data_IF_580973101541
#
_entry.id   IF_580973101541
#
_cell.length_a   1.000
_cell.length_b   1.000
_cell.length_c   1.000
_cell.angle_alpha   90.00
_cell.angle_beta   90.00
_cell.angle_gamma   90.00
#
_symmetry.space_group_name_H-M   'P 1'
#
loop_
_entity.id
_entity.type
_entity.pdbx_description
1 polymer ?
#
# COMPACT_ATOMS: atom_id res chain seq x y z
N UNK A 1 3.37 3.19 0.21
CA UNK A 1 3.00 1.69 -0.55
C UNK A 1 4.12 0.65 -0.44
N UNK A 2 3.67 -0.10 -0.47
CA UNK A 2 4.22 -1.76 0.23
C UNK A 2 4.25 -2.86 -1.30
N UNK A 3 5.41 -3.50 -1.24
CA UNK A 3 5.31 -4.43 -2.37
C UNK A 3 4.46 -6.31 -1.34
N UNK A 4 3.93 -5.95 -0.48
CA UNK A 4 3.85 -7.25 0.65
C UNK A 4 2.94 -7.00 1.62
N UNK A 5 1.73 -7.23 0.86
CA UNK A 5 0.58 -7.53 1.19
C UNK A 5 0.25 -8.43 2.68
N UNK A 6 1.27 -8.62 2.31
CA UNK A 6 1.53 -10.02 3.63
C UNK A 6 2.14 -9.69 4.88
N UNK A 7 2.29 -8.79 4.87
CA UNK A 7 3.82 -8.43 5.50
C UNK A 7 3.05 -7.84 7.36
N UNK A 8 2.95 -8.56 8.39
CA UNK A 8 2.14 -8.96 9.99
C UNK A 8 2.93 -7.36 10.25
N UNK A 9 3.87 -6.62 10.28
CA UNK A 9 4.37 -5.74 10.28
C UNK A 9 3.47 -3.89 10.14
N UNK A 10 3.74 -4.13 8.96
CA UNK A 10 2.76 -3.51 8.47
C UNK A 10 1.54 -3.05 8.54
N UNK A 11 0.63 -4.43 8.80
CA UNK A 11 -1.12 -4.35 9.24
C UNK A 11 -0.92 -4.00 10.91
N UNK A 12 0.04 -4.52 11.58
CA UNK A 12 0.03 -3.52 12.90
C UNK A 12 0.13 -2.00 12.93
N UNK A 13 1.33 -1.89 12.45
CA UNK A 13 1.44 -0.54 11.96
C UNK A 13 0.67 0.16 11.43
N UNK A 14 0.04 -0.12 10.19
CA UNK A 14 -0.48 1.13 9.38
C UNK A 14 -2.24 0.81 9.41
N UNK A 15 -2.80 -0.26 10.05
CA UNK A 15 -4.05 -0.98 9.60
C UNK A 15 -4.48 -0.98 11.03
N UNK A 16 -4.50 -0.42 11.88
CA UNK A 16 -4.78 0.11 13.45
C UNK A 16 -4.80 -1.61 14.05
N UNK A 17 -3.44 -2.48 13.86
CA UNK A 17 -3.57 -3.79 14.56
C UNK A 17 -4.60 -4.70 13.56
N UNK A 18 -4.33 -4.96 12.37
CA UNK A 18 -4.99 -5.94 11.09
C UNK A 18 -6.70 -5.44 11.63
N UNK A 19 -6.93 -4.28 12.07
CA UNK A 19 -8.20 -3.93 12.15
C UNK A 19 -9.13 -2.79 10.91
N UNK A 20 -8.25 -2.59 10.05
CA UNK A 20 -7.99 -1.76 9.27
C UNK A 20 -8.19 -2.27 7.67
N UNK A 21 -7.92 -1.62 6.49
CA UNK A 21 -7.40 -2.61 5.28
C UNK A 21 -6.44 -2.02 4.07
N UNK A 22 -6.29 -3.23 3.64
CA UNK A 22 -5.21 -2.68 2.47
C UNK A 22 -5.95 -2.44 1.21
N UNK A 23 -5.30 -1.33 0.62
CA UNK A 23 -5.81 -1.27 -0.87
C UNK A 23 -4.62 -1.83 -2.04
N UNK A 24 -4.94 -2.69 -2.85
CA UNK A 24 -4.16 -3.19 -3.76
C UNK A 24 -4.15 -2.61 -4.97
N UNK A 25 -3.47 -1.78 -5.88
CA UNK A 25 -3.24 -1.12 -7.18
C UNK A 25 -2.58 -2.23 -7.87
N UNK A 26 -2.62 -2.03 -9.36
CA UNK A 26 -2.38 -2.62 -10.59
C UNK A 26 -1.12 -1.67 -10.63
N UNK A 27 0.00 -2.42 -10.61
CA UNK A 27 1.29 -1.20 -11.38
C UNK A 27 1.33 -1.08 -12.81
N UNK A 28 0.04 -0.13 -13.34
CA UNK A 28 0.08 0.48 -14.70
C UNK A 28 -0.30 1.82 -14.42
N UNK A 29 -0.73 2.65 -15.89
CA UNK A 29 -1.66 3.81 -15.52
C UNK A 29 -0.42 5.01 -14.81
N UNK A 30 -1.25 5.57 -13.74
CA UNK A 30 -1.11 6.59 -12.92
C UNK A 30 0.30 5.95 -11.94
N UNK A 31 -0.09 4.65 -11.51
CA UNK A 31 1.08 3.92 -10.43
C UNK A 31 2.18 3.32 -11.38
N UNK A 32 2.60 3.29 -12.69
CA UNK A 32 3.73 3.12 -13.11
C UNK A 32 5.02 3.61 -13.04
N UNK A 33 4.84 5.10 -12.49
CA UNK A 33 5.85 5.69 -11.90
C UNK A 33 5.88 5.51 -10.45
N UNK A 34 5.51 4.46 -9.66
CA UNK A 34 6.19 4.74 -8.49
C UNK A 34 7.45 3.63 -8.59
N UNK A 35 8.23 3.89 -7.75
CA UNK A 35 9.70 3.24 -7.32
C UNK A 35 10.11 3.03 -6.04
N UNK A 36 11.00 2.09 -6.25
CA UNK A 36 11.09 1.25 -4.91
C UNK A 36 11.94 2.08 -4.01
N UNK A 37 11.96 2.15 -2.67
CA UNK A 37 12.94 2.68 -2.00
C UNK A 37 14.63 2.19 -1.76
N UNK A 38 15.57 2.86 -1.81
CA UNK A 38 16.44 2.18 -1.33
C UNK A 38 16.98 1.91 -0.23
N UNK A 39 17.64 0.81 0.24
CA UNK A 39 17.86 0.80 1.58
C UNK A 39 19.37 0.50 2.24
N UNK A 40 19.50 1.49 2.58
CA UNK A 40 21.24 1.54 3.00
C UNK A 40 21.74 2.54 3.90
N UNK A 41 22.65 2.77 4.51
CA UNK A 41 22.96 4.06 4.79
C UNK A 41 22.43 5.62 4.14
N UNK A 42 21.93 6.11 5.49
CA UNK A 42 21.89 7.17 4.65
C UNK A 42 22.82 8.21 3.94
N UNK A 43 23.11 8.29 2.74
CA UNK A 43 24.07 9.23 1.93
C UNK A 43 23.55 10.68 2.60
N UNK A 44 24.94 11.57 3.36
CA UNK A 44 25.03 13.08 3.16
C UNK A 44 24.27 13.32 1.86
N UNK A 45 23.26 14.07 2.28
CA UNK A 45 22.43 15.38 1.04
C UNK A 45 22.97 16.23 0.65
N UNK A 46 23.64 15.92 -0.23
CA UNK A 46 24.04 17.68 -0.55
C UNK A 46 23.12 18.24 -1.79
N UNK A 47 22.43 19.77 -0.88
CA UNK A 47 21.51 20.30 -1.57
C UNK A 47 21.86 21.29 -2.74
N UNK A 48 23.36 21.50 -2.89
CA UNK A 48 23.66 21.69 -3.65
C UNK A 48 24.43 21.03 -5.22
N UNK A 49 24.20 20.18 -5.03
CA UNK A 49 24.24 18.87 -5.93
C UNK A 49 22.94 18.61 -6.99
N UNK A 50 22.81 18.46 -8.12
CA UNK A 50 21.78 19.14 -9.09
C UNK A 50 21.17 17.37 -9.17
N UNK A 51 22.15 16.93 -8.98
CA UNK A 51 21.82 15.28 -9.52
C UNK A 51 20.70 14.70 -7.60
N UNK A 52 21.36 14.66 -6.96
CA UNK A 52 20.92 14.64 -5.38
C UNK A 52 19.63 15.43 -5.36
N UNK A 53 19.25 16.88 -5.89
CA UNK A 53 18.38 17.49 -5.84
C UNK A 53 16.70 16.95 -6.39
N UNK A 54 17.74 15.82 -7.38
CA UNK A 54 16.05 15.06 -7.94
C UNK A 54 15.60 14.22 -7.16
N UNK A 55 15.53 13.86 -5.89
CA UNK A 55 14.79 13.44 -5.29
C UNK A 55 15.31 11.84 -4.62
N UNK A 56 16.51 11.53 -5.06
CA UNK A 56 17.50 10.60 -4.84
C UNK A 56 17.01 9.97 -3.08
N UNK A 57 17.25 11.02 -2.09
CA UNK A 57 16.96 11.37 -0.40
C UNK A 57 15.80 10.97 -0.22
N UNK A 58 14.12 11.22 -1.30
CA UNK A 58 13.06 11.07 -1.15
C UNK A 58 12.72 8.83 -1.50
N UNK A 59 13.64 8.48 -1.93
CA UNK A 59 13.93 7.11 -2.06
C UNK A 59 14.56 6.33 -1.44
N UNK A 60 15.56 7.20 -0.25
CA UNK A 60 16.31 6.52 0.42
C UNK A 60 15.92 6.15 2.06
N UNK A 61 16.18 4.81 2.54
CA UNK A 61 15.68 4.52 3.78
C UNK A 61 16.77 3.33 5.16
N UNK A 62 16.80 3.71 6.19
CA UNK A 62 17.89 3.01 6.96
C UNK A 62 17.65 1.76 6.69
N UNK A 63 18.29 0.44 6.71
CA UNK A 63 18.26 -0.77 6.47
C UNK A 63 16.97 -1.51 7.64
N UNK A 64 16.63 -0.81 8.52
CA UNK A 64 15.81 -1.59 9.95
C UNK A 64 14.80 -1.54 9.20
N UNK A 65 14.10 -0.80 7.92
CA UNK A 65 12.80 -0.42 7.50
C UNK A 65 12.90 -1.34 5.94
N UNK A 66 13.80 -2.07 5.54
CA UNK A 66 13.96 -3.20 4.26
C UNK A 66 12.70 -4.06 4.35
N UNK A 67 12.13 -4.46 5.28
CA UNK A 67 11.28 -5.24 5.22
C UNK A 67 9.98 -5.15 4.73
N UNK A 68 9.62 -3.33 5.11
CA UNK A 68 8.45 -3.04 4.35
C UNK A 68 8.51 -2.94 2.80
N UNK A 69 9.47 -3.50 2.43
CA UNK A 69 9.61 -3.29 0.76
C UNK A 69 8.72 -2.25 0.13
N UNK A 70 9.10 -0.97 0.77
CA UNK A 70 8.40 0.36 0.28
C UNK A 70 8.40 0.69 -1.15
N UNK A 71 7.50 1.19 -1.63
CA UNK A 71 7.22 1.99 -3.13
C UNK A 71 6.78 3.31 -2.95
N UNK A 72 7.41 3.75 -3.63
CA UNK A 72 6.87 5.55 -3.25
C UNK A 72 6.48 6.16 -4.99
N UNK A 73 5.76 6.26 -4.85
CA UNK A 73 4.81 7.43 -5.85
C UNK A 73 5.15 9.37 -5.32
N UNK A 74 6.05 9.79 -5.87
CA UNK A 74 6.66 11.06 -5.07
C UNK A 74 5.91 12.39 -6.61
N UNK A 75 4.91 13.48 -6.23
CA UNK A 75 4.23 14.09 -7.16
C UNK A 75 5.27 15.35 -7.02
N UNK A 76 5.20 16.00 -8.30
CA UNK A 76 6.21 17.98 -7.97
C UNK A 76 5.01 18.17 -7.62
N UNK A 77 5.48 19.19 -6.74
CA UNK A 77 5.43 20.37 -6.04
C UNK A 77 4.41 21.32 -6.93
N UNK A 78 3.08 21.46 -6.53
CA UNK A 78 2.10 22.58 -6.81
C UNK A 78 1.17 21.55 -8.07
N UNK A 79 1.10 20.45 -7.75
CA UNK A 79 0.25 19.91 -7.90
C UNK A 79 -1.32 19.63 -7.07
N UNK A 80 -2.24 18.95 -7.25
CA UNK A 80 -3.45 19.16 -6.54
C UNK A 80 -3.34 18.18 -5.30
N UNK A 81 -3.99 18.14 -4.08
CA UNK A 81 -3.60 17.11 -2.80
C UNK A 81 -4.74 16.07 -3.02
N UNK A 82 -5.46 16.24 -4.31
CA UNK A 82 -6.71 15.06 -4.63
C UNK A 82 -6.10 14.73 -6.34
N UNK A 83 -5.59 13.22 -6.34
CA UNK A 83 -5.78 12.77 -7.16
C UNK A 83 -6.32 12.04 -7.98
N UNK A 84 -7.28 12.06 -9.05
CA UNK A 84 -7.70 11.38 -9.86
C UNK A 84 -6.85 10.29 -10.96
N UNK A 85 -7.44 8.95 -10.99
CA UNK A 85 -6.69 7.63 -11.42
C UNK A 85 -7.75 7.07 -11.92
N UNK A 86 -7.71 6.07 -13.21
CA UNK A 86 -8.62 4.93 -13.66
C UNK A 86 -9.07 4.31 -12.64
N UNK A 87 -10.44 4.00 -12.38
CA UNK A 87 -11.11 2.92 -11.39
C UNK A 87 -10.80 1.58 -11.54
N UNK A 88 -10.28 1.62 -12.70
CA UNK A 88 -9.42 -0.29 -12.77
C UNK A 88 -8.30 -0.63 -11.97
N UNK A 89 -7.29 0.41 -11.89
CA UNK A 89 -6.25 0.51 -11.66
C UNK A 89 -6.47 -0.18 -9.93
N UNK A 90 -7.13 0.32 -9.29
CA UNK A 90 -7.52 -0.62 -7.53
C UNK A 90 -8.44 -1.73 -8.40
N UNK A 91 -7.46 -2.99 -8.10
CA UNK A 91 -7.82 -3.90 -8.05
C UNK A 91 -8.28 -4.94 -7.36
N UNK A 92 -8.02 -4.40 -6.02
CA UNK A 92 -8.25 -5.51 -4.90
C UNK A 92 -9.03 -4.76 -3.12
N UNK A 93 -9.60 -5.33 -2.70
CA UNK A 93 -9.46 -4.48 -1.06
C UNK A 93 -8.89 -5.96 -0.34
N UNK A 94 -8.17 -5.42 0.58
CA UNK A 94 -7.87 -6.71 1.69
C UNK A 94 -8.36 -6.05 3.25
N UNK A 95 -9.36 -6.76 3.68
CA UNK A 95 -9.86 -6.58 5.15
C UNK A 95 -8.98 -7.15 6.13
N UNK A 96 -8.54 -6.73 6.75
CA UNK A 96 -7.99 -6.89 8.45
C UNK A 96 -8.48 -7.79 9.10
N UNK A 97 -7.82 -8.82 9.60
CA UNK A 97 -8.21 -10.08 10.32
C UNK A 97 -9.11 -9.60 11.46
N UNK A 98 -9.32 -8.75 12.19
CA UNK A 98 -10.23 -7.97 13.55
C UNK A 98 -10.85 -6.98 13.08
N UNK A 99 -11.17 -6.83 11.79
CA UNK A 99 -11.54 -5.75 10.93
C UNK A 99 -13.58 -5.60 11.49
N UNK A 100 -13.78 -4.93 12.38
CA UNK A 100 -15.63 -5.45 12.93
C UNK A 100 -16.28 -5.18 11.67
N UNK A 101 -17.39 -6.31 11.74
CA UNK A 101 -18.43 -6.14 10.47
C UNK A 101 -19.27 -5.23 10.02
N UNK A 102 -19.34 -4.37 10.86
CA UNK A 102 -19.87 -3.20 10.89
C UNK A 102 -19.46 -2.04 9.89
N UNK A 103 -17.56 -2.17 9.89
CA UNK A 103 -16.81 -1.60 8.77
C UNK A 103 -17.33 -2.25 7.47
N UNK A 104 -16.89 -3.83 7.57
CA UNK A 104 -17.05 -5.00 6.41
C UNK A 104 -17.91 -4.18 5.64
N UNK A 105 -19.58 -4.24 6.42
CA UNK A 105 -20.91 -4.02 5.45
C UNK A 105 -20.57 -2.35 4.66
N UNK A 106 -20.20 -1.33 5.80
CA UNK A 106 -19.83 -0.31 4.98
C UNK A 106 -19.18 -0.22 4.09
N UNK A 107 -17.81 -1.28 3.20
CA UNK A 107 -17.06 -1.37 2.52
C UNK A 107 -17.59 -2.07 1.25
N UNK A 108 -18.72 -3.20 1.90
CA UNK A 108 -19.30 -3.80 0.81
C UNK A 108 -20.24 -2.93 0.10
N UNK A 109 -20.83 -2.12 0.59
CA UNK A 109 -22.01 -0.76 0.33
C UNK A 109 -21.27 -0.10 -0.70
N UNK A 110 -20.19 0.52 -0.24
CA UNK A 110 -19.48 1.32 -1.17
C UNK A 110 -19.14 0.50 -2.61
N UNK A 111 -18.58 -0.37 -2.75
CA UNK A 111 -18.07 -1.37 -3.81
C UNK A 111 -19.15 -1.96 -4.34
N UNK A 112 -20.52 -1.78 -3.89
CA UNK A 112 -21.60 -3.02 -4.86
C UNK A 112 -21.94 -2.05 -5.77
N UNK A 113 -21.85 -0.44 -5.25
CA UNK A 113 -21.82 0.33 -6.97
C UNK A 113 -20.91 0.44 -7.81
N UNK A 114 -20.08 -0.04 -7.73
CA UNK A 114 -18.32 0.16 -8.46
C UNK A 114 -18.68 -0.90 -9.85
N UNK A 115 -18.25 -0.10 -10.73
CA UNK A 115 -17.79 -0.90 -12.07
C UNK A 115 -16.36 -0.46 -12.10
N UNK A 116 -15.25 -1.61 -12.64
CA UNK A 116 -15.46 -2.75 -12.44
C UNK A 116 -15.85 -3.31 -10.74
N UNK A 117 -16.08 -4.37 -10.84
CA UNK A 117 -16.34 -5.06 -9.23
C UNK A 117 -15.07 -4.95 -8.71
N UNK A 118 -14.99 -5.29 -8.00
CA UNK A 118 -14.13 -5.20 -6.74
C UNK A 118 -13.46 -6.29 -6.08
N UNK A 119 -12.54 -7.19 -6.32
CA UNK A 119 -12.22 -8.46 -5.68
C UNK A 119 -11.66 -8.11 -3.69
N UNK A 120 -12.93 -8.35 -3.04
CA UNK A 120 -12.84 -8.21 -1.83
C UNK A 120 -12.17 -9.38 -0.85
N UNK A 121 -10.92 -9.92 0.08
CA UNK A 121 -10.80 -10.74 0.35
C UNK A 121 -10.51 -10.07 2.02
N UNK A 122 -10.02 -10.90 3.15
CA UNK A 122 -10.01 -10.74 4.12
C UNK A 122 -8.66 -11.91 4.47
N UNK A 123 -7.59 -11.00 5.23
CA UNK A 123 -6.34 -11.24 5.57
C UNK A 123 -6.63 -12.64 6.99
N UNK A 124 -6.25 -13.50 7.11
CA UNK A 124 -6.08 -14.26 8.16
C UNK A 124 -5.01 -14.85 8.14
N UNK A 125 -4.45 -14.65 9.59
CA UNK A 125 -3.08 -15.63 9.60
C UNK A 125 -3.12 -17.20 10.04
N UNK A 126 -2.34 -17.82 9.22
CA UNK A 126 -2.26 -18.95 9.40
C UNK A 126 -1.63 -19.30 10.75
N UNK A 127 -1.52 -20.21 11.62
CA UNK A 127 -0.90 -20.48 12.75
C UNK A 127 0.64 -21.42 12.42
N UNK A 128 -0.42 -22.46 11.67
CA UNK A 128 1.13 -23.51 10.79
C UNK A 128 1.83 -23.33 9.70
N UNK A 129 1.85 -22.14 8.81
CA UNK A 129 2.42 -21.75 8.16
C UNK A 129 3.42 -20.06 8.43
N UNK A 130 3.09 -19.92 9.53
CA UNK A 130 3.36 -18.38 9.77
C UNK A 130 3.38 -16.89 8.96
N UNK A 131 2.26 -17.35 8.19
CA UNK A 131 1.89 -15.83 7.26
C UNK A 131 0.02 -15.81 6.95
N UNK A 132 0.12 -15.05 6.73
CA UNK A 132 -1.39 -14.06 6.50
C UNK A 132 -2.01 -14.89 4.66
N UNK A 133 -2.80 -15.69 5.38
CA UNK A 133 -3.46 -15.69 4.08
C UNK A 133 -4.84 -15.18 3.42
N UNK A 134 -5.02 -14.81 2.21
CA UNK A 134 -5.97 -14.26 1.56
C UNK A 134 -7.74 -14.94 0.93
N UNK A 135 -8.36 -15.35 2.02
CA UNK A 135 -9.43 -15.98 1.61
C UNK A 135 -10.58 -14.78 1.71
N UNK A 136 -11.31 -15.22 -0.19
CA UNK A 136 -12.40 -14.45 -0.24
C UNK A 136 -13.20 -14.40 0.27
N UNK A 137 -13.91 -13.07 0.79
CA UNK A 137 -15.72 -12.48 1.03
C UNK A 137 -16.96 -12.53 -0.16
N UNK A 138 -17.08 -13.39 0.28
CA UNK A 138 -18.80 -13.56 -0.67
C UNK A 138 -19.06 -11.91 -0.31
N UNK A 139 -19.81 -11.48 -1.23
CA UNK A 139 -20.46 -10.31 -1.09
C UNK A 139 -22.15 -10.61 -1.15
#
# INVERSE_FOLDING_TARGET
MSKRPDNMSLWAKYASNHKGYCLEFSNSGFFAAAREVIYGDIVDFDPTDPEQRNAFFLFQKTLDWQTEEEVRLVMPRGISSIIQFESNLLTRIIIGQYMPDKKINMIRKWTSMRSPKLTIVRAKYDEFEHKLNFIPIQL
#
